data_IF_906843798385
#
_entry.id   IF_906843798385
#
_cell.length_a   1.000
_cell.length_b   1.000
_cell.length_c   1.000
_cell.angle_alpha   90.00
_cell.angle_beta   90.00
_cell.angle_gamma   90.00
#
_symmetry.space_group_name_H-M   'P 1'
#
loop_
_entity.id
_entity.type
_entity.pdbx_description
1 polymer ?
#
# COMPACT_ATOMS: atom_id res chain seq x y z
N UNK A 1 5.71 -31.54 0.13
CA UNK A 1 6.44 -30.61 0.38
C UNK A 1 7.46 -30.66 1.85
N UNK A 2 7.90 -30.58 2.31
CA UNK A 2 8.63 -30.38 3.36
C UNK A 2 8.51 -29.31 4.37
N UNK A 3 7.25 -29.80 5.73
CA UNK A 3 6.64 -28.86 6.21
C UNK A 3 7.65 -27.82 7.74
N UNK A 4 8.86 -27.99 7.18
CA UNK A 4 9.49 -27.20 8.59
C UNK A 4 9.00 -25.84 8.53
N UNK A 5 8.60 -25.53 9.48
CA UNK A 5 8.35 -23.82 9.60
C UNK A 5 9.38 -23.44 10.74
N UNK A 6 10.33 -22.72 10.10
CA UNK A 6 11.65 -21.77 10.53
C UNK A 6 10.92 -20.20 11.21
N UNK A 7 11.86 -20.09 12.38
CA UNK A 7 11.01 -19.19 12.94
C UNK A 7 12.40 -18.41 13.36
N UNK A 8 12.79 -17.29 13.85
CA UNK A 8 13.46 -16.12 14.99
C UNK A 8 12.65 -15.32 15.98
N UNK A 9 13.03 -16.05 17.16
CA UNK A 9 12.61 -14.91 18.14
C UNK A 9 13.38 -13.71 18.68
N UNK A 10 11.91 -12.95 18.78
CA UNK A 10 13.37 -11.65 19.21
C UNK A 10 13.55 -11.45 21.15
N UNK A 11 14.27 -11.40 21.85
CA UNK A 11 14.45 -11.12 22.41
C UNK A 11 15.05 -9.89 23.55
N UNK A 12 14.97 -8.80 22.44
CA UNK A 12 14.89 -7.72 22.88
C UNK A 12 14.84 -6.80 21.73
N UNK A 13 14.22 -5.62 22.17
CA UNK A 13 13.73 -4.33 20.71
C UNK A 13 14.45 -3.29 21.26
N UNK A 14 15.14 -1.82 20.58
CA UNK A 14 15.26 -1.15 21.23
C UNK A 14 14.97 0.03 20.22
N UNK A 15 13.68 1.49 20.67
CA UNK A 15 13.27 1.83 19.36
C UNK A 15 14.12 2.69 19.44
N UNK A 16 14.42 3.00 17.67
CA UNK A 16 15.69 3.92 17.65
C UNK A 16 15.46 5.62 16.92
N UNK A 17 14.22 5.14 16.36
CA UNK A 17 13.71 6.58 15.94
C UNK A 17 11.65 6.27 15.89
N UNK A 18 11.07 6.98 16.46
CA UNK A 18 9.13 7.40 17.05
C UNK A 18 9.35 8.50 15.38
N UNK A 19 8.63 8.57 14.30
CA UNK A 19 8.13 9.07 13.90
C UNK A 19 6.45 9.27 13.75
N UNK A 20 6.01 10.27 12.99
CA UNK A 20 4.46 10.13 12.72
C UNK A 20 3.84 8.77 11.65
N UNK A 21 4.75 8.61 10.84
CA UNK A 21 4.46 7.54 10.07
C UNK A 21 4.80 6.35 9.94
N UNK A 22 6.12 6.05 10.42
CA UNK A 22 7.01 5.10 10.83
C UNK A 22 7.45 4.99 12.04
N UNK A 23 8.26 3.72 12.87
CA UNK A 23 8.66 3.58 13.93
C UNK A 23 9.80 2.45 13.06
N UNK A 24 11.24 3.06 13.51
CA UNK A 24 12.24 2.22 13.92
C UNK A 24 12.37 1.91 14.47
N UNK A 25 12.83 0.39 15.21
CA UNK A 25 13.51 -0.37 16.12
C UNK A 25 14.76 -1.16 15.38
N UNK A 26 15.90 -1.41 16.43
CA UNK A 26 16.63 -2.52 16.38
C UNK A 26 16.67 -3.93 17.38
N UNK A 27 16.38 -5.13 16.55
CA UNK A 27 16.14 -6.10 17.78
C UNK A 27 17.36 -6.84 17.92
N UNK A 28 17.09 -7.32 18.55
CA UNK A 28 18.23 -8.72 19.09
C UNK A 28 17.46 -9.81 18.55
N UNK A 29 17.50 -10.61 17.63
CA UNK A 29 17.06 -12.19 17.18
C UNK A 29 17.66 -13.46 17.64
N UNK A 30 16.56 -14.43 18.41
CA UNK A 30 17.40 -15.85 18.49
C UNK A 30 17.16 -16.29 17.33
N UNK A 31 18.19 -16.78 16.83
CA UNK A 31 18.08 -17.64 15.29
C UNK A 31 18.04 -18.93 15.91
N UNK A 32 17.54 -20.02 15.21
CA UNK A 32 17.23 -22.05 15.37
C UNK A 32 18.48 -22.17 15.71
N UNK A 33 19.71 -21.92 14.99
CA UNK A 33 20.79 -22.69 15.75
C UNK A 33 21.25 -22.09 16.85
N UNK A 34 20.80 -21.58 17.83
CA UNK A 34 20.73 -21.02 19.40
C UNK A 34 21.92 -19.45 19.15
N UNK A 35 21.98 -19.12 17.83
CA UNK A 35 22.93 -17.75 18.23
C UNK A 35 22.09 -16.37 17.79
N UNK A 36 22.43 -15.01 18.12
CA UNK A 36 21.88 -14.07 17.83
C UNK A 36 22.29 -13.18 17.10
N UNK A 37 21.36 -12.66 16.29
CA UNK A 37 21.33 -11.40 15.09
C UNK A 37 20.59 -10.53 15.68
N UNK A 38 21.17 -9.15 14.72
CA UNK A 38 20.67 -7.75 14.96
C UNK A 38 19.02 -8.10 13.71
N UNK A 39 17.97 -7.63 14.10
CA UNK A 39 17.09 -7.01 13.20
C UNK A 39 16.78 -5.33 13.25
N UNK A 40 16.56 -4.65 11.89
CA UNK A 40 16.26 -3.32 11.91
C UNK A 40 15.17 -3.96 11.53
N UNK A 41 13.90 -3.09 12.11
CA UNK A 41 12.84 -3.59 11.62
C UNK A 41 11.87 -1.95 11.57
N UNK A 42 11.46 -1.14 10.25
CA UNK A 42 10.24 -0.36 10.34
C UNK A 42 9.08 -0.92 10.58
N UNK A 43 8.78 -0.39 11.30
CA UNK A 43 6.96 -0.49 11.63
C UNK A 43 6.04 0.50 10.92
N UNK A 44 5.64 0.24 10.34
CA UNK A 44 3.98 0.99 9.52
C UNK A 44 2.73 0.05 9.70
N UNK A 45 1.82 1.03 9.75
CA UNK A 45 0.03 0.79 10.24
C UNK A 45 -0.29 0.14 8.91
N UNK A 46 0.13 0.23 7.92
CA UNK A 46 0.14 -0.92 6.50
C UNK A 46 -0.99 0.59 5.83
N UNK A 47 -1.83 0.06 4.62
CA UNK A 47 -2.17 0.67 3.73
C UNK A 47 -3.59 0.27 2.81
N UNK A 48 -4.36 0.88 2.65
CA UNK A 48 -5.42 0.48 1.12
C UNK A 48 -5.52 0.81 0.13
N UNK A 49 -5.23 -0.20 -0.58
CA UNK A 49 -4.98 0.82 -2.40
C UNK A 49 -6.58 -0.30 -3.12
N UNK A 50 -7.15 0.59 -3.98
CA UNK A 50 -8.16 0.65 -4.99
C UNK A 50 -7.83 0.14 -5.90
N UNK A 51 -8.47 -0.42 -7.40
CA UNK A 51 -8.15 -0.77 -8.74
C UNK A 51 -9.38 -0.06 -8.80
N UNK A 52 -9.84 0.68 -9.91
CA UNK A 52 -11.30 1.68 -9.88
C UNK A 52 -11.58 0.75 -11.39
N UNK A 53 -12.35 -0.11 -11.80
CA UNK A 53 -12.68 -1.12 -12.76
C UNK A 53 -13.55 -0.15 -13.77
N UNK A 54 -13.65 0.83 -14.97
CA UNK A 54 -14.74 0.99 -15.64
C UNK A 54 -15.54 0.08 -16.55
N UNK A 55 -17.05 0.44 -16.88
CA UNK A 55 -16.83 -1.08 -17.88
C UNK A 55 -16.34 -0.72 -19.60
N UNK A 56 -16.12 0.29 -19.69
CA UNK A 56 -15.00 0.06 -20.98
C UNK A 56 -13.88 -0.33 -20.87
N UNK A 57 -13.46 -1.09 -19.88
CA UNK A 57 -12.10 -1.42 -19.79
C UNK A 57 -10.91 -0.76 -19.54
N UNK A 58 -11.50 0.18 -18.90
CA UNK A 58 -10.41 1.64 -18.32
C UNK A 58 -10.27 1.30 -16.84
N UNK A 59 -9.11 2.07 -16.05
CA UNK A 59 -8.93 2.28 -15.00
C UNK A 59 -8.99 3.30 -14.56
N UNK A 60 -8.98 4.12 -12.92
CA UNK A 60 -8.75 5.44 -12.26
C UNK A 60 -7.16 4.85 -11.89
N UNK A 61 -6.52 5.50 -12.72
CA UNK A 61 -4.83 5.76 -11.80
C UNK A 61 -4.76 7.19 -11.41
N UNK A 62 -4.31 7.55 -10.27
CA UNK A 62 -3.14 8.96 -10.15
C UNK A 62 -2.07 9.15 -10.26
N UNK A 63 -1.47 10.11 -10.26
CA UNK A 63 -0.49 10.61 -10.81
C UNK A 63 0.10 11.81 -9.46
N UNK A 64 1.36 11.45 -8.67
CA UNK A 64 1.49 12.16 -7.36
C UNK A 64 2.95 12.25 -7.48
N UNK A 65 3.67 13.21 -6.75
CA UNK A 65 5.19 13.46 -6.53
C UNK A 65 5.11 12.54 -5.34
N UNK A 66 6.58 11.49 -5.44
CA UNK A 66 6.73 10.72 -4.44
C UNK A 66 8.41 11.48 -4.20
N UNK A 67 8.23 11.83 -2.55
CA UNK A 67 9.34 12.82 -2.47
C UNK A 67 10.10 11.71 -2.05
N UNK A 68 10.22 10.53 -1.61
CA UNK A 68 11.37 9.84 -1.43
C UNK A 68 11.78 9.33 -2.96
N UNK A 69 11.10 9.40 -3.94
CA UNK A 69 11.58 9.06 -4.94
C UNK A 69 12.49 10.40 -5.67
N UNK A 70 11.65 11.17 -5.84
CA UNK A 70 11.96 12.97 -6.15
C UNK A 70 11.19 12.71 -7.36
N UNK A 71 10.83 11.81 -8.10
CA UNK A 71 9.80 12.17 -9.24
C UNK A 71 8.54 11.66 -9.10
N UNK A 72 7.60 12.21 -9.92
CA UNK A 72 6.05 11.75 -10.25
C UNK A 72 5.94 10.43 -10.74
N UNK A 73 5.26 9.72 -10.00
CA UNK A 73 4.82 8.20 -10.04
C UNK A 73 3.19 7.95 -10.60
N UNK A 74 2.86 7.26 -11.40
CA UNK A 74 1.61 6.77 -11.88
C UNK A 74 1.49 5.37 -10.77
N UNK A 75 0.39 5.83 -10.04
CA UNK A 75 -0.34 4.70 -8.88
C UNK A 75 -1.71 4.66 -9.00
N UNK A 76 -2.30 3.41 -8.40
CA UNK A 76 -3.73 3.03 -7.87
C UNK A 76 -3.91 4.07 -6.77
N UNK A 77 -4.97 4.43 -6.63
CA UNK A 77 -5.35 4.99 -5.66
C UNK A 77 -5.40 4.29 -4.38
N UNK A 78 -4.59 4.86 -2.92
CA UNK A 78 -4.00 4.37 -1.74
C UNK A 78 -3.52 5.33 -1.26
N UNK A 79 -4.26 5.06 0.36
CA UNK A 79 -3.20 5.62 1.56
C UNK A 79 -3.37 4.72 2.42
N UNK A 80 -2.95 4.94 3.52
CA UNK A 80 -2.32 5.09 4.77
C UNK A 80 -3.63 4.39 5.67
N UNK A 81 -3.57 3.40 6.53
CA UNK A 81 -4.16 3.07 7.27
C UNK A 81 -4.21 3.98 8.57
N UNK A 82 -5.16 4.61 8.82
CA UNK A 82 -5.51 4.93 10.47
C UNK A 82 -5.37 3.97 11.32
N UNK A 83 -4.72 4.66 13.19
CA UNK A 83 -4.50 3.76 14.01
C UNK A 83 -5.99 3.27 14.13
N UNK A 84 -6.08 2.08 14.02
CA UNK A 84 -7.70 1.09 14.23
C UNK A 84 -8.93 0.99 13.10
N UNK A 85 -8.27 1.61 11.78
CA UNK A 85 -9.13 1.82 10.63
C UNK A 85 -9.60 0.31 10.05
N UNK A 86 -10.32 0.10 9.60
CA UNK A 86 -10.73 -1.43 9.01
C UNK A 86 -10.32 -0.86 7.53
N UNK A 87 -9.17 -1.73 6.86
CA UNK A 87 -8.59 -1.83 5.83
C UNK A 87 -9.40 -1.57 4.24
N UNK A 88 -10.94 -2.07 4.58
CA UNK A 88 -11.79 -1.73 3.47
C UNK A 88 -12.81 -0.43 3.50
N UNK A 89 -12.86 0.03 5.30
CA UNK A 89 -13.45 1.02 4.54
C UNK A 89 -12.31 2.62 4.48
N UNK A 90 -11.01 2.14 4.85
CA UNK A 90 -10.06 2.80 4.12
C UNK A 90 -9.73 2.97 2.42
N UNK A 91 -9.70 1.79 2.05
CA UNK A 91 -10.13 1.44 0.58
C UNK A 91 -11.30 2.27 -0.11
N UNK A 92 -12.38 2.52 0.63
CA UNK A 92 -13.53 3.31 0.16
C UNK A 92 -13.45 4.43 -0.08
N UNK A 93 -12.87 5.29 1.46
CA UNK A 93 -12.28 6.30 1.58
C UNK A 93 -11.75 7.29 0.24
N UNK A 94 -10.47 6.44 0.10
CA UNK A 94 -9.76 6.97 -0.54
C UNK A 94 -10.09 6.51 -2.33
N UNK A 95 -10.60 5.69 -2.81
CA UNK A 95 -11.19 5.90 -3.74
C UNK A 95 -12.42 6.86 -4.06
N UNK A 96 -12.90 7.69 -2.91
CA UNK A 96 -13.70 9.04 -2.71
C UNK A 96 -12.21 10.45 -2.96
N UNK A 97 -11.95 10.17 -1.77
CA UNK A 97 -10.67 11.17 -1.62
C UNK A 97 -10.19 11.41 -3.25
N UNK A 98 -9.29 10.66 -3.29
CA UNK A 98 -8.39 11.06 -4.54
C UNK A 98 -8.94 10.61 -5.80
N UNK A 99 -10.27 10.12 -6.34
CA UNK A 99 -10.54 9.67 -7.47
C UNK A 99 -12.18 10.73 -7.54
N UNK A 100 -12.70 10.77 -6.37
CA UNK A 100 -14.21 11.63 -6.82
C UNK A 100 -15.32 9.95 -7.25
N UNK A 101 -14.56 9.01 -6.63
CA UNK A 101 -15.44 7.80 -7.37
C UNK A 101 -16.25 7.27 -5.96
N UNK A 102 -17.35 6.34 -6.03
CA UNK A 102 -18.21 5.46 -4.93
C UNK A 102 -17.96 3.87 -6.50
N UNK A 103 -18.39 3.20 -5.72
CA UNK A 103 -18.61 1.92 -6.46
C UNK A 103 -19.62 0.95 -5.65
N UNK A 104 -20.47 0.24 -6.37
CA UNK A 104 -21.37 -0.86 -5.77
C UNK A 104 -21.03 -1.77 -5.38
N UNK A 105 -19.96 -2.51 -6.37
CA UNK A 105 -19.11 -3.89 -5.69
C UNK A 105 -17.78 -3.74 -5.51
N UNK A 106 -17.19 -4.32 -4.51
CA UNK A 106 -15.50 -4.26 -3.91
C UNK A 106 -15.12 -5.50 -4.22
N UNK A 107 -14.44 -6.22 -4.62
CA UNK A 107 -13.72 -7.36 -4.93
C UNK A 107 -12.10 -7.27 -4.07
N UNK A 108 -12.25 -8.02 -2.93
CA UNK A 108 -10.53 -8.45 -2.33
C UNK A 108 -9.62 -9.12 -3.42
N UNK A 109 -8.45 -8.48 -3.40
CA UNK A 109 -7.58 -9.21 -4.25
C UNK A 109 -6.52 -9.74 -3.21
N UNK A 110 -6.90 -9.44 -1.66
CA UNK A 110 -6.08 -9.88 -0.50
C UNK A 110 -4.73 -8.69 -0.06
N UNK A 111 -3.82 -9.39 0.33
CA UNK A 111 -2.57 -8.83 1.18
C UNK A 111 -1.55 -8.38 -0.27
N UNK A 112 -0.79 -7.26 0.17
CA UNK A 112 0.63 -7.30 -0.31
C UNK A 112 1.74 -6.80 0.52
N UNK A 113 2.32 -7.48 0.39
CA UNK A 113 3.94 -6.79 1.21
C UNK A 113 4.87 -6.60 0.70
N UNK A 114 5.28 -5.53 0.56
CA UNK A 114 5.73 -4.69 -0.45
C UNK A 114 7.22 -4.86 -0.33
N UNK A 115 7.61 -4.83 1.23
CA UNK A 115 9.16 -4.79 1.65
C UNK A 115 9.35 -6.23 3.04
N UNK A 116 9.28 -7.60 2.47
CA UNK A 116 9.25 -8.42 3.66
C UNK A 116 10.62 -8.65 4.34
N UNK A 117 11.64 -7.68 4.24
CA UNK A 117 12.69 -8.15 4.82
C UNK A 117 13.03 -6.99 6.04
N UNK A 118 12.78 -6.04 6.00
CA UNK A 118 12.74 -5.21 7.13
C UNK A 118 11.01 -4.64 7.43
N UNK A 119 10.61 -4.24 6.87
CA UNK A 119 9.13 -3.48 6.96
C UNK A 119 8.09 -4.51 6.92
N UNK A 120 7.21 -4.17 7.94
CA UNK A 120 6.15 -4.31 8.62
C UNK A 120 4.44 -3.93 7.99
N UNK A 121 5.03 -3.55 6.50
CA UNK A 121 3.95 -2.94 6.27
C UNK A 121 2.89 -3.73 5.16
N UNK A 122 1.55 -3.59 5.46
CA UNK A 122 0.56 -4.89 4.60
C UNK A 122 -0.29 -3.54 3.80
N UNK A 123 -0.64 -3.85 2.51
CA UNK A 123 -0.91 -3.69 1.38
C UNK A 123 -2.76 -4.13 1.45
N UNK A 124 -3.27 -3.87 1.77
CA UNK A 124 -4.59 -4.78 1.25
C UNK A 124 -5.47 -3.76 0.34
N UNK A 125 -5.95 -4.52 -0.76
CA UNK A 125 -5.76 -4.76 -2.19
C UNK A 125 -7.86 -5.17 -2.25
N UNK A 126 -8.01 -4.44 -3.58
CA UNK A 126 -9.69 -4.48 -3.84
C UNK A 126 -10.16 -3.65 -5.48
N UNK A 127 -10.52 -4.31 -5.93
CA UNK A 127 -10.57 -3.75 -7.27
C UNK A 127 -12.37 -3.65 -6.85
N UNK A 128 -12.88 -2.19 -7.52
CA UNK A 128 -14.76 -1.56 -7.26
C UNK A 128 -15.12 -1.36 -8.88
N UNK A 129 -16.32 -1.86 -9.17
CA UNK A 129 -17.00 -1.82 -10.19
C UNK A 129 -18.13 -1.01 -10.02
N UNK A 130 -19.06 -0.65 -10.69
CA UNK A 130 -20.02 -0.27 -11.19
C UNK A 130 -19.69 1.47 -10.24
N UNK A 131 -18.87 1.71 -11.10
CA UNK A 131 -18.31 3.51 -10.48
C UNK A 131 -19.33 3.95 -10.04
N UNK A 132 -19.55 5.16 -9.46
CA UNK A 132 -20.31 6.43 -9.71
C UNK A 132 -19.32 7.59 -9.20
N UNK A 133 -19.53 8.66 -10.00
CA UNK A 133 -19.10 10.19 -9.67
C UNK A 133 -19.27 10.70 -8.61
N UNK A 134 -18.90 11.26 -7.46
CA UNK A 134 -18.61 11.34 -6.34
C UNK A 134 -17.91 13.31 -6.45
N UNK A 135 -17.83 14.19 -5.28
CA UNK A 135 -16.58 15.06 -5.30
C UNK A 135 -15.64 14.36 -4.73
N UNK A 136 -14.25 14.85 -5.42
CA UNK A 136 -13.20 14.53 -5.00
C UNK A 136 -12.55 15.21 -3.39
N UNK A 137 -12.06 14.90 -2.63
CA UNK A 137 -11.52 15.50 -1.70
C UNK A 137 -10.20 15.74 -1.21
N UNK A 138 -9.05 15.93 -1.39
CA UNK A 138 -7.47 15.91 -1.27
C UNK A 138 -7.38 16.42 -0.18
N UNK A 139 -6.23 15.76 0.70
CA UNK A 139 -5.71 16.77 1.98
C UNK A 139 -5.23 17.91 1.44
N UNK A 140 -4.86 18.75 2.42
CA UNK A 140 -4.12 19.96 2.28
C UNK A 140 -2.69 19.89 1.98
N UNK A 141 -2.55 18.63 2.12
CA UNK A 141 -1.14 18.34 1.76
C UNK A 141 -0.29 17.74 0.53
N UNK A 142 -2.33 17.07 -0.23
CA UNK A 142 -1.89 16.16 -1.23
C UNK A 142 -2.42 16.91 -2.87
N UNK A 143 -1.20 16.92 -3.73
CA UNK A 143 -1.00 16.89 -5.24
C UNK A 143 -1.50 16.51 -5.60
N UNK A 144 -2.38 15.48 -6.20
CA UNK A 144 -2.73 14.35 -7.23
C UNK A 144 -3.77 14.79 -8.64
N UNK A 145 -3.69 14.01 -9.12
CA UNK A 145 -4.41 14.17 -10.71
C UNK A 145 -4.59 12.54 -10.81
N UNK A 146 -6.00 12.27 -11.38
CA UNK A 146 -6.66 11.25 -11.21
C UNK A 146 -6.59 11.54 -12.85
N UNK A 147 -6.70 10.10 -13.14
CA UNK A 147 -6.45 10.05 -14.98
C UNK A 147 -7.17 8.64 -15.34
N UNK A 148 -7.95 8.68 -16.53
CA UNK A 148 -8.10 7.60 -16.72
C UNK A 148 -7.49 6.58 -17.82
N UNK A 149 -6.94 5.45 -17.67
CA UNK A 149 -5.94 4.49 -18.46
C UNK A 149 -6.35 3.25 -18.65
N UNK A 150 -6.18 2.66 -20.34
CA UNK A 150 -6.18 1.47 -20.85
C UNK A 150 -5.96 0.63 -20.08
N UNK A 151 -6.62 -0.53 -19.28
CA UNK A 151 -6.11 -1.28 -18.71
C UNK A 151 -5.18 -2.43 -19.00
N UNK A 152 -5.09 -2.79 -20.03
CA UNK A 152 -3.74 -3.25 -21.68
C UNK A 152 -2.64 -1.56 -21.23
N UNK A 153 -2.91 -0.95 -21.22
CA UNK A 153 -1.53 0.16 -21.18
C UNK A 153 -0.98 0.36 -19.52
N UNK A 154 -1.78 0.13 -18.88
CA UNK A 154 -1.38 0.20 -17.54
C UNK A 154 -0.64 -0.75 -17.15
N UNK A 155 -0.98 -2.27 -17.97
CA UNK A 155 -0.55 -3.28 -17.81
C UNK A 155 1.37 -3.43 -18.41
N UNK A 156 1.11 -2.55 -19.17
CA UNK A 156 2.57 -2.32 -20.57
C UNK A 156 3.34 -1.18 -19.63
N UNK A 157 2.29 -0.48 -18.76
CA UNK A 157 3.55 0.06 -18.24
C UNK A 157 4.14 -0.12 -16.87
N UNK A 158 3.52 -1.20 -16.00
CA UNK A 158 4.25 -2.28 -15.14
C UNK A 158 5.34 -2.83 -15.66
N UNK A 159 4.89 -3.58 -17.03
CA UNK A 159 6.13 -4.41 -17.65
C UNK A 159 7.26 -3.62 -18.18
N UNK A 160 7.43 -1.89 -18.22
CA UNK A 160 8.62 -0.97 -18.63
C UNK A 160 9.14 -0.65 -17.44
N UNK A 161 8.47 -0.82 -16.37
CA UNK A 161 8.45 -0.28 -14.80
C UNK A 161 8.00 1.36 -15.13
N UNK A 162 7.71 1.87 -15.78
CA UNK A 162 6.94 3.35 -15.55
C UNK A 162 5.92 3.50 -14.29
N UNK A 163 5.32 1.92 -14.35
CA UNK A 163 4.51 1.97 -13.05
C UNK A 163 5.63 1.46 -11.94
N UNK A 164 5.57 2.25 -10.61
CA UNK A 164 5.99 1.68 -9.21
C UNK A 164 4.50 1.34 -8.63
N UNK A 165 4.25 0.18 -7.90
CA UNK A 165 3.06 0.10 -7.41
C UNK A 165 3.38 0.19 -5.61
#
# INVERSE_FOLDING_TARGET
MNDTVHFEKTLSSETLFEGRVITLTKDTALLENGKTATREVVHHHGGACILPYFADGTICMVRQFRYAMQQQLWELPAGKLEKGEDPFAAAKRELEEECGLTADNYISLGEFYPTVGYDTEVIYTWVATGLHKTKMHLDADEFLTPDRVPLEKAYQMVMLSLIHI
#
